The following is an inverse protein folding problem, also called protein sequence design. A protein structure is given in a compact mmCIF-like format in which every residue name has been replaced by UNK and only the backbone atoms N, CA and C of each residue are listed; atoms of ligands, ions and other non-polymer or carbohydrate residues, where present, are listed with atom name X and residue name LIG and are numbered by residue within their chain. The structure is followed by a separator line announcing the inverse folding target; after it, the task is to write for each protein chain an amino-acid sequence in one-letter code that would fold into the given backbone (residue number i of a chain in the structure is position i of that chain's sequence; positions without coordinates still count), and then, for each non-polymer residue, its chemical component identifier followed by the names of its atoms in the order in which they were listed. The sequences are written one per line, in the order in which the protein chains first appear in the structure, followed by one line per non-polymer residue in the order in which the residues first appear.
data_IF_640121935452
#
_entry.id   IF_640121935452
#
_cell.length_a   1.000
_cell.length_b   1.000
_cell.length_c   1.000
_cell.angle_alpha   90.00
_cell.angle_beta   90.00
_cell.angle_gamma   90.00
#
_symmetry.space_group_name_H-M   'P 1'
#
loop_
_entity.id
_entity.type
_entity.pdbx_description
1 polymer ?
#
# COMPACT_ATOMS: atom_id res chain seq x y z
N UNK A 1 -28.15 -17.73 -14.86
CA UNK A 1 -27.21 -16.58 -14.20
C UNK A 1 -26.64 -17.43 -13.19
N UNK A 2 -26.91 -17.90 -12.42
CA UNK A 2 -26.30 -19.35 -11.75
C UNK A 2 -25.14 -19.97 -12.03
N UNK A 3 -25.11 -20.05 -12.99
CA UNK A 3 -23.80 -21.38 -13.87
C UNK A 3 -22.23 -20.01 -14.50
N UNK A 4 -22.70 -19.01 -14.69
CA UNK A 4 -21.47 -17.50 -14.77
C UNK A 4 -21.08 -17.37 -13.30
N UNK A 5 -21.58 -17.46 -12.44
CA UNK A 5 -21.03 -17.06 -11.04
C UNK A 5 -20.21 -18.40 -10.50
N UNK A 6 -20.30 -19.63 -10.41
CA UNK A 6 -19.89 -21.03 -10.15
C UNK A 6 -18.41 -21.00 -11.07
N UNK A 7 -18.12 -20.46 -12.67
CA UNK A 7 -17.19 -20.44 -13.22
C UNK A 7 -16.27 -19.74 -12.62
N UNK A 8 -16.75 -18.13 -12.26
CA UNK A 8 -15.40 -17.47 -12.05
C UNK A 8 -15.12 -17.63 -10.83
N UNK A 9 -15.79 -17.91 -9.47
CA UNK A 9 -15.10 -18.65 -8.39
C UNK A 9 -14.27 -20.19 -8.46
N UNK A 10 -14.52 -20.62 -9.45
CA UNK A 10 -13.54 -22.02 -9.56
C UNK A 10 -12.10 -21.04 -10.67
N UNK A 11 -12.43 -20.30 -11.10
CA UNK A 11 -11.44 -19.98 -11.38
C UNK A 11 -10.64 -19.27 -11.03
N UNK A 12 -10.71 -18.05 -10.04
CA UNK A 12 -10.17 -17.97 -8.79
C UNK A 12 -9.79 -18.40 -7.97
N UNK A 13 -9.92 -19.42 -7.49
CA UNK A 13 -9.73 -20.73 -6.81
C UNK A 13 -8.69 -21.83 -7.40
N UNK A 14 -8.58 -21.42 -8.53
CA UNK A 14 -7.70 -22.34 -9.29
C UNK A 14 -6.18 -21.50 -9.65
N UNK A 15 -6.04 -19.68 -9.67
CA UNK A 15 -5.45 -18.99 -9.97
C UNK A 15 -4.53 -18.35 -8.18
N UNK A 16 -5.03 -19.08 -7.29
CA UNK A 16 -4.80 -18.80 -5.95
C UNK A 16 -4.32 -19.80 -5.66
N UNK A 17 -4.53 -21.38 -6.06
CA UNK A 17 -3.65 -22.37 -6.12
C UNK A 17 -2.58 -22.61 -6.90
N UNK A 18 -2.40 -21.41 -7.92
CA UNK A 18 -1.36 -21.87 -9.03
C UNK A 18 -0.20 -21.03 -8.49
N UNK A 19 -0.55 -19.54 -8.08
CA UNK A 19 0.50 -19.02 -6.67
C UNK A 19 1.21 -19.28 -5.88
N UNK A 20 0.37 -20.22 -5.19
CA UNK A 20 1.06 -21.28 -4.04
C UNK A 20 2.01 -21.83 -4.19
N UNK A 21 2.11 -22.64 -5.44
CA UNK A 21 2.92 -23.74 -5.90
C UNK A 21 4.41 -23.22 -6.35
N UNK A 22 4.21 -21.77 -6.95
CA UNK A 22 5.61 -20.98 -7.35
C UNK A 22 6.35 -20.79 -6.10
N UNK A 23 5.85 -20.92 -5.08
CA UNK A 23 7.12 -20.53 -3.62
C UNK A 23 7.46 -21.45 -3.11
N UNK A 24 7.66 -22.50 -2.81
CA UNK A 24 7.87 -24.02 -3.06
C UNK A 24 9.18 -24.41 -3.36
N UNK A 25 9.95 -23.94 -4.31
CA UNK A 25 10.92 -24.73 -5.16
C UNK A 25 12.13 -23.86 -4.12
N UNK A 26 12.71 -24.85 -3.30
CA UNK A 26 13.67 -25.25 -2.28
C UNK A 26 14.84 -24.38 -2.34
N UNK A 27 15.19 -23.36 -1.94
CA UNK A 27 16.93 -22.76 -2.09
C UNK A 27 17.17 -23.36 -0.54
N UNK A 28 18.27 -25.04 -0.86
CA UNK A 28 19.32 -24.71 0.34
C UNK A 28 20.34 -23.67 0.76
N UNK A 29 19.92 -23.42 1.82
CA UNK A 29 21.21 -22.60 2.70
C UNK A 29 22.67 -23.78 2.63
N UNK A 30 23.59 -23.06 2.31
CA UNK A 30 24.69 -23.03 2.58
C UNK A 30 25.22 -22.27 3.78
N UNK A 31 25.09 -22.09 4.79
CA UNK A 31 26.61 -21.43 6.10
C UNK A 31 27.88 -21.51 5.78
N UNK A 32 28.09 -20.93 5.07
CA UNK A 32 30.11 -20.66 5.26
C UNK A 32 30.27 -19.55 6.37
N UNK A 33 30.75 -20.17 7.76
CA UNK A 33 31.65 -19.66 8.47
C UNK A 33 33.07 -18.99 8.29
N UNK A 34 33.34 -17.76 7.95
CA UNK A 34 34.85 -17.45 7.79
C UNK A 34 35.19 -16.39 9.35
N UNK A 35 35.75 -17.61 9.51
CA UNK A 35 36.96 -16.35 11.23
C UNK A 35 37.58 -15.57 9.93
N UNK A 36 37.75 -14.30 10.79
CA UNK A 36 39.26 -13.79 10.82
C UNK A 36 40.07 -13.75 11.23
N UNK A 37 41.13 -13.79 10.12
CA UNK A 37 42.91 -14.40 10.96
C UNK A 37 43.16 -12.75 10.04
N UNK A 38 43.83 -11.91 11.01
CA UNK A 38 44.54 -10.93 11.16
C UNK A 38 46.04 -11.28 11.12
N UNK A 39 47.01 -11.11 10.22
CA UNK A 39 47.94 -10.97 9.70
C UNK A 39 48.60 -9.69 9.19
N UNK A 40 48.95 -8.98 9.99
CA UNK A 40 49.97 -7.91 10.19
C UNK A 40 51.09 -8.44 9.19
N UNK A 41 51.61 -8.05 7.73
CA UNK A 41 52.81 -8.14 7.45
C UNK A 41 52.60 -6.13 6.61
N UNK A 42 53.63 -6.07 7.66
CA UNK A 42 54.44 -4.73 6.59
C UNK A 42 55.52 -4.98 5.72
N UNK A 43 55.67 -4.51 4.43
CA UNK A 43 56.75 -3.72 3.71
C UNK A 43 56.90 -3.57 2.22
N UNK A 44 56.65 -2.44 1.75
CA UNK A 44 57.19 -1.92 0.52
C UNK A 44 56.96 -2.30 -0.85
N UNK A 45 56.27 -0.92 -1.20
CA UNK A 45 56.66 -0.85 -2.40
C UNK A 45 56.05 -0.84 -3.60
N UNK A 46 55.94 0.19 -4.25
CA UNK A 46 55.25 0.21 -5.92
C UNK A 46 54.63 -0.78 -6.25
N UNK A 47 52.94 -0.24 -6.47
CA UNK A 47 52.12 -0.38 -6.65
C UNK A 47 51.57 0.55 -6.79
N UNK A 48 50.99 2.06 -8.18
CA UNK A 48 50.33 2.10 -8.53
C UNK A 48 49.22 1.63 -8.38
N UNK A 49 48.32 1.87 -7.13
CA UNK A 49 47.30 1.38 -7.07
C UNK A 49 46.60 2.11 -7.91
N UNK A 50 45.84 2.08 -9.06
CA UNK A 50 44.78 2.77 -9.75
C UNK A 50 44.07 3.39 -8.86
N UNK A 51 43.63 4.68 -8.58
CA UNK A 51 43.10 5.47 -7.75
C UNK A 51 41.74 5.42 -8.48
N UNK A 52 41.17 4.38 -8.84
CA UNK A 52 39.83 4.05 -9.32
C UNK A 52 38.94 5.60 -8.55
N UNK A 53 38.79 6.33 -9.40
CA UNK A 53 37.99 7.63 -8.75
C UNK A 53 36.93 7.43 -9.43
N UNK A 54 35.87 6.93 -8.55
CA UNK A 54 34.73 6.81 -9.21
C UNK A 54 34.14 8.18 -8.89
N UNK A 55 33.47 8.46 -10.07
CA UNK A 55 33.04 9.83 -10.59
C UNK A 55 31.35 9.15 -9.86
N UNK A 56 30.73 10.43 -9.34
CA UNK A 56 29.69 10.22 -8.83
C UNK A 56 28.69 11.33 -9.05
N UNK A 57 27.22 11.30 -8.80
CA UNK A 57 26.43 12.21 -9.14
C UNK A 57 25.42 12.36 -8.39
N UNK A 58 25.48 13.84 -7.86
CA UNK A 58 24.04 13.98 -7.19
C UNK A 58 22.51 14.26 -7.69
N UNK A 59 21.68 12.70 -7.47
CA UNK A 59 20.41 12.30 -7.80
C UNK A 59 19.58 12.90 -7.00
N UNK A 60 18.66 13.68 -7.59
CA UNK A 60 17.36 14.45 -6.96
C UNK A 60 15.91 13.92 -7.40
N UNK A 61 15.20 13.35 -5.75
CA UNK A 61 13.91 12.50 -5.74
C UNK A 61 13.22 12.99 -5.87
N UNK A 62 12.14 13.60 -6.10
CA UNK A 62 10.55 13.93 -5.50
C UNK A 62 9.45 12.57 -5.79
N UNK A 63 9.06 12.83 -4.95
CA UNK A 63 7.68 11.55 -4.69
C UNK A 63 6.74 12.77 -5.03
N UNK A 64 5.54 12.12 -5.61
CA UNK A 64 4.27 12.66 -5.66
C UNK A 64 2.90 11.26 -6.02
N UNK A 65 1.84 11.58 -5.27
CA UNK A 65 0.65 10.07 -5.33
C UNK A 65 0.56 10.38 -6.99
N UNK A 66 -0.08 9.88 -7.33
CA UNK A 66 -0.87 9.16 -8.21
C UNK A 66 -2.15 9.51 -8.32
N UNK A 67 -3.28 10.46 -8.97
CA UNK A 67 -4.37 10.88 -8.49
C UNK A 67 -4.88 10.85 -9.91
N UNK A 68 -6.18 9.96 -10.44
CA UNK A 68 -6.57 9.60 -11.48
C UNK A 68 -7.47 10.97 -11.50
N UNK A 69 -6.97 11.82 -12.58
CA UNK A 69 -8.22 12.67 -12.70
C UNK A 69 -9.25 12.15 -12.62
N UNK A 70 -10.82 12.68 -12.00
CA UNK A 70 -11.93 12.60 -12.35
C UNK A 70 -12.50 13.08 -13.66
N UNK A 71 -12.93 11.38 -14.39
CA UNK A 71 -13.57 11.49 -15.18
C UNK A 71 -14.55 12.53 -14.86
N UNK A 72 -14.38 13.81 -15.42
CA UNK A 72 -16.08 14.59 -15.40
C UNK A 72 -16.68 14.23 -16.83
N UNK A 73 -17.45 13.80 -16.65
CA UNK A 73 -17.98 14.07 -17.82
C UNK A 73 -18.39 15.27 -18.37
N UNK A 74 -17.25 15.72 -19.40
CA UNK A 74 -17.62 16.95 -20.44
C UNK A 74 -18.93 16.62 -20.84
N UNK A 75 -20.17 17.62 -20.55
CA UNK A 75 -20.93 17.56 -21.46
C UNK A 75 -20.60 18.86 -22.35
N UNK A 76 -20.82 18.75 -23.59
CA UNK A 76 -20.01 19.33 -24.67
C UNK A 76 -20.24 20.95 -24.46
N UNK A 77 -19.41 21.76 -25.14
CA UNK A 77 -19.42 23.07 -25.34
C UNK A 77 -18.97 23.95 -24.42
N UNK A 78 -17.99 24.31 -24.65
CA UNK A 78 -17.17 25.53 -24.94
C UNK A 78 -15.45 25.68 -24.70
N UNK A 79 -14.96 26.06 -25.47
CA UNK A 79 -13.32 26.02 -25.75
C UNK A 79 -13.05 26.73 -24.39
N UNK A 80 -12.07 26.19 -23.61
CA UNK A 80 -11.42 26.43 -22.76
C UNK A 80 -9.94 25.73 -22.53
N UNK A 81 -9.32 26.83 -23.06
CA UNK A 81 -8.19 26.98 -22.36
C UNK A 81 -7.49 25.76 -21.30
N UNK A 82 -6.76 24.98 -21.74
CA UNK A 82 -6.40 24.45 -20.92
C UNK A 82 -5.30 24.73 -19.79
N UNK A 83 -5.82 25.20 -18.51
CA UNK A 83 -4.48 26.24 -17.76
C UNK A 83 -3.51 25.32 -17.09
N UNK A 84 -2.50 25.26 -17.62
CA UNK A 84 -1.74 24.36 -16.61
C UNK A 84 -1.69 24.55 -15.37
N UNK A 85 -2.55 24.25 -13.96
CA UNK A 85 -2.56 24.37 -12.72
C UNK A 85 -3.02 23.15 -11.75
N UNK A 86 -3.14 22.11 -12.24
CA UNK A 86 -3.18 21.17 -11.76
C UNK A 86 -1.95 21.24 -10.55
N UNK A 87 -2.75 20.91 -9.15
CA UNK A 87 -2.42 21.45 -7.67
C UNK A 87 -1.98 19.98 -7.52
N UNK A 88 -0.62 19.32 -8.17
CA UNK A 88 -0.38 18.11 -7.58
C UNK A 88 -0.35 17.87 -6.19
N UNK A 89 -1.71 16.93 -5.44
CA UNK A 89 -1.85 16.85 -4.02
C UNK A 89 -0.05 16.29 -3.66
N UNK A 90 -0.02 16.90 -2.17
CA UNK A 90 1.68 16.71 -1.76
C UNK A 90 1.64 14.91 -0.78
N UNK A 91 2.68 14.31 -0.66
CA UNK A 91 2.66 13.46 -0.49
C UNK A 91 1.76 13.11 1.26
N UNK A 92 2.34 14.31 1.97
CA UNK A 92 1.71 14.46 3.10
C UNK A 92 0.33 14.42 3.83
N UNK A 93 -0.51 15.18 2.51
CA UNK A 93 -1.81 14.58 2.43
C UNK A 93 -2.80 13.64 2.63
N UNK A 94 -1.54 12.47 1.95
CA UNK A 94 -2.46 11.11 2.27
C UNK A 94 -1.17 9.91 3.20
N UNK A 95 -0.20 10.27 3.44
CA UNK A 95 1.16 9.64 4.67
C UNK A 95 1.77 10.14 4.92
N UNK A 96 1.88 9.59 6.33
CA UNK A 96 2.50 10.17 7.21
C UNK A 96 4.00 9.74 7.27
N UNK A 97 4.42 8.70 6.43
CA UNK A 97 5.49 8.08 6.12
C UNK A 97 6.20 7.73 4.87
N UNK A 98 7.37 8.13 4.48
CA UNK A 98 8.10 7.80 3.31
C UNK A 98 9.01 6.93 3.39
N UNK A 99 9.18 5.63 2.98
CA UNK A 99 10.59 5.09 2.85
C UNK A 99 10.74 4.25 1.84
N UNK A 100 12.23 4.97 1.64
CA UNK A 100 13.28 4.67 0.38
C UNK A 100 14.06 4.07 0.38
N UNK A 101 14.62 2.84 -0.49
CA UNK A 101 15.68 1.81 -0.66
C UNK A 101 15.73 2.21 -2.10
N UNK A 102 17.78 1.72 -1.75
CA UNK A 102 18.00 2.04 -3.31
C UNK A 102 19.13 1.25 -3.57
N UNK A 103 19.30 0.42 -4.41
CA UNK A 103 19.90 -0.72 -4.49
C UNK A 103 20.92 -0.77 -5.62
N UNK A 104 21.90 -1.56 -5.89
CA UNK A 104 23.06 -1.64 -6.77
C UNK A 104 22.81 -3.28 -6.89
N UNK A 105 21.61 -3.45 -8.33
CA UNK A 105 21.28 -5.01 -8.04
C UNK A 105 20.61 -5.32 -6.93
N UNK A 106 20.97 -6.85 -6.21
CA UNK A 106 20.31 -7.59 -5.28
C UNK A 106 20.89 -6.38 -3.90
N UNK A 107 22.18 -5.36 -3.86
CA UNK A 107 22.68 -5.03 -2.76
C UNK A 107 21.68 -3.53 -2.07
N UNK A 108 21.37 -3.59 -1.10
CA UNK A 108 21.02 -2.07 -0.43
C UNK A 108 22.56 -1.37 -0.47
N UNK A 109 22.47 -0.48 -1.15
CA UNK A 109 23.00 0.96 -0.96
C UNK A 109 22.54 2.45 -0.32
N UNK A 110 21.20 2.05 0.15
CA UNK A 110 21.29 3.31 1.01
C UNK A 110 19.51 3.03 0.89
N UNK A 111 19.05 3.43 2.23
CA UNK A 111 17.77 3.08 2.94
C UNK A 111 17.40 5.00 3.73
N UNK A 112 15.99 5.54 3.43
CA UNK A 112 16.00 6.68 4.06
C UNK A 112 14.63 6.67 4.54
N UNK A 113 14.22 6.83 5.52
CA UNK A 113 13.22 6.59 6.41
C UNK A 113 12.67 8.35 6.82
N UNK A 114 11.91 8.99 6.24
CA UNK A 114 11.40 10.27 6.33
C UNK A 114 9.93 10.20 6.59
N UNK A 115 9.46 11.31 7.73
CA UNK A 115 8.27 11.39 8.57
C UNK A 115 7.78 13.13 7.91
N UNK A 116 6.15 13.07 7.56
CA UNK A 116 5.69 14.26 7.07
C UNK A 116 5.56 15.28 7.88
N UNK A 117 6.35 15.38 8.75
CA UNK A 117 6.86 16.33 9.97
C UNK A 117 8.60 16.92 9.61
N UNK A 118 9.49 16.25 8.69
CA UNK A 118 10.62 16.23 8.62
C UNK A 118 10.83 17.59 7.50
N UNK A 119 11.67 18.41 7.53
CA UNK A 119 12.11 18.92 6.61
C UNK A 119 11.96 18.48 5.54
N UNK A 120 11.66 19.08 4.33
CA UNK A 120 12.01 18.23 2.70
C UNK A 120 11.43 16.81 2.91
N UNK A 121 10.23 16.57 3.90
CA UNK A 121 9.32 15.50 3.36
C UNK A 121 9.34 15.13 1.52
N UNK A 122 9.33 13.73 1.45
CA UNK A 122 8.95 13.56 -0.03
C UNK A 122 10.09 14.10 -0.99
N UNK A 123 11.37 14.99 -0.57
CA UNK A 123 12.19 14.81 -1.50
C UNK A 123 13.42 14.19 -0.79
N UNK A 124 14.13 13.70 -1.78
CA UNK A 124 15.55 13.16 -1.34
C UNK A 124 16.96 13.41 -2.38
N UNK A 125 18.01 13.68 -1.51
CA UNK A 125 19.12 13.61 -2.37
C UNK A 125 20.12 12.67 -2.19
N UNK A 126 20.56 12.30 -3.25
CA UNK A 126 21.63 11.13 -2.96
C UNK A 126 22.44 11.62 -3.50
N UNK A 127 23.98 10.90 -3.37
CA UNK A 127 25.41 10.77 -4.10
C UNK A 127 25.44 9.20 -4.61
N UNK A 128 25.83 8.98 -5.94
CA UNK A 128 25.44 7.74 -6.42
C UNK A 128 26.72 7.83 -7.58
N UNK A 129 27.60 6.57 -7.68
CA UNK A 129 28.39 6.36 -8.97
C UNK A 129 27.68 6.29 -10.03
N UNK A 130 28.62 6.84 -10.64
CA UNK A 130 27.87 7.17 -12.66
C UNK A 130 27.82 5.95 -13.02
N UNK A 131 29.30 5.19 -12.99
CA UNK A 131 29.16 3.98 -13.76
C UNK A 131 28.23 3.15 -13.85
N UNK A 132 27.43 2.90 -12.46
CA UNK A 132 26.45 1.94 -12.07
C UNK A 132 24.74 2.27 -12.51
N UNK A 133 23.93 0.84 -12.14
CA UNK A 133 22.51 1.37 -12.06
C UNK A 133 22.29 0.61 -10.95
N UNK A 134 21.21 1.91 -10.92
CA UNK A 134 20.55 1.56 -9.80
C UNK A 134 18.91 1.16 -9.75
N UNK A 135 18.28 1.03 -8.76
CA UNK A 135 17.15 0.82 -8.80
C UNK A 135 16.35 1.34 -7.29
N UNK A 136 15.54 2.41 -7.48
CA UNK A 136 14.51 3.13 -6.40
C UNK A 136 13.55 2.08 -5.82
N UNK A 137 13.38 1.62 -4.69
CA UNK A 137 12.05 1.48 -4.14
C UNK A 137 11.54 2.56 -3.16
N UNK A 138 10.40 3.27 -3.42
CA UNK A 138 9.95 4.06 -2.39
C UNK A 138 8.63 3.41 -1.97
N UNK A 139 7.98 3.24 -1.11
CA UNK A 139 6.74 3.31 0.28
C UNK A 139 6.54 4.45 0.83
N UNK A 140 4.80 4.99 0.43
CA UNK A 140 4.31 6.62 1.43
C UNK A 140 3.21 5.51 2.05
N UNK A 141 3.08 5.51 3.65
CA UNK A 141 2.02 4.93 4.35
C UNK A 141 2.01 5.75 5.43
N UNK A 142 0.59 5.50 6.35
CA UNK A 142 0.23 5.77 7.67
C UNK A 142 0.76 4.98 8.49
N UNK A 143 1.02 3.61 8.37
CA UNK A 143 1.37 3.10 9.77
C UNK A 143 2.75 3.73 10.68
N UNK A 144 2.31 3.19 11.94
CA UNK A 144 3.13 3.55 12.98
C UNK A 144 4.80 3.22 12.72
N UNK A 145 5.85 3.49 12.29
CA UNK A 145 7.15 3.09 11.99
C UNK A 145 7.71 3.08 11.09
N UNK A 146 8.67 3.07 10.37
CA UNK A 146 9.10 2.71 9.10
C UNK A 146 8.96 1.09 8.98
N UNK A 147 8.63 1.10 7.21
CA UNK A 147 8.74 -0.06 6.63
C UNK A 147 9.63 -0.74 6.24
N UNK A 148 10.02 -1.54 6.02
CA UNK A 148 11.13 -2.44 5.53
C UNK A 148 11.20 -3.30 4.40
N UNK A 149 11.95 -3.52 3.59
CA UNK A 149 12.47 -4.05 2.68
C UNK A 149 13.24 -5.41 2.83
N UNK A 150 12.74 -6.38 2.16
CA UNK A 150 13.34 -7.66 2.72
C UNK A 150 13.22 -8.62 1.11
N UNK A 151 14.20 -9.28 0.69
CA UNK A 151 14.12 -9.86 -0.83
C UNK A 151 12.82 -9.76 -1.44
N UNK A 152 12.85 -8.49 -1.78
CA UNK A 152 11.91 -7.81 -2.61
C UNK A 152 10.39 -7.68 -2.03
N UNK A 153 10.70 -7.66 -0.41
CA UNK A 153 8.91 -7.66 0.25
C UNK A 153 8.75 -6.87 1.28
N UNK A 154 8.43 -5.51 0.84
CA UNK A 154 7.87 -4.82 1.79
C UNK A 154 6.82 -5.45 2.86
N UNK A 155 7.39 -4.30 3.87
CA UNK A 155 6.44 -5.32 5.37
C UNK A 155 6.34 -4.03 6.17
N UNK A 156 5.11 -3.48 6.53
CA UNK A 156 4.78 -2.81 7.54
C UNK A 156 4.99 -3.58 9.20
N UNK A 157 4.86 -2.55 9.96
CA UNK A 157 5.30 -2.86 11.47
C UNK A 157 3.94 -3.29 11.63
N UNK A 158 3.93 -4.54 12.55
CA UNK A 158 2.52 -5.45 12.85
C UNK A 158 1.57 -5.65 11.11
N UNK A 159 1.96 -5.97 10.85
CA UNK A 159 1.59 -6.11 9.38
C UNK A 159 0.33 -5.19 8.90
N UNK A 160 0.53 -4.16 9.48
CA UNK A 160 -0.72 -3.18 9.73
C UNK A 160 -0.92 -2.31 8.45
N UNK A 161 -1.76 -2.76 7.12
CA UNK A 161 -2.18 -2.46 5.99
C UNK A 161 -2.69 -0.78 6.10
N UNK A 162 -1.96 0.36 5.92
CA UNK A 162 -2.86 1.50 5.73
C UNK A 162 -3.20 2.15 4.07
N UNK A 163 -3.20 3.40 4.42
CA UNK A 163 -3.51 3.90 2.73
C UNK A 163 -1.77 3.90 2.50
N UNK A 164 -1.68 2.83 1.71
CA UNK A 164 -0.39 3.10 1.22
C UNK A 164 0.17 2.92 -0.32
N UNK A 165 1.41 3.82 -0.99
CA UNK A 165 1.42 4.05 -2.60
C UNK A 165 2.56 3.27 -2.40
N UNK A 166 3.30 3.25 -3.58
CA UNK A 166 4.58 2.14 -4.05
C UNK A 166 4.83 3.01 -5.21
N UNK A 167 6.44 2.63 -5.29
CA UNK A 167 7.05 3.56 -6.64
C UNK A 167 8.55 2.18 -7.01
N UNK A 168 8.64 1.98 -8.11
CA UNK A 168 9.77 1.12 -8.65
C UNK A 168 10.27 1.73 -9.73
N UNK A 169 11.43 1.85 -10.25
CA UNK A 169 12.06 2.45 -10.80
C UNK A 169 13.61 2.38 -11.25
N UNK A 170 14.29 1.79 -12.36
CA UNK A 170 16.06 1.51 -12.49
C UNK A 170 15.96 2.69 -13.27
N UNK A 171 17.62 3.29 -12.81
CA UNK A 171 18.05 4.63 -13.34
C UNK A 171 19.65 4.53 -13.13
N UNK A 172 20.18 5.17 -14.19
CA UNK A 172 21.63 5.52 -14.33
C UNK A 172 22.32 6.88 -13.71
N UNK A 173 22.84 6.97 -12.94
CA UNK A 173 22.81 8.32 -12.67
C UNK A 173 24.26 9.16 -13.30
N UNK A 174 24.37 8.89 -14.24
CA UNK A 174 25.00 8.94 -15.69
C UNK A 174 24.34 10.32 -16.72
N UNK A 175 23.09 9.60 -16.37
CA UNK A 175 21.97 10.42 -17.62
C UNK A 175 21.18 11.48 -16.51
N UNK A 176 20.92 10.50 -15.38
CA UNK A 176 19.12 10.53 -14.53
C UNK A 176 19.94 11.83 -13.20
N UNK A 177 20.22 12.98 -13.26
CA UNK A 177 20.07 13.38 -12.08
C UNK A 177 19.28 14.29 -10.94
N UNK A 178 17.92 14.09 -11.88
CA UNK A 178 16.59 14.23 -11.14
C UNK A 178 15.68 13.33 -11.80
N UNK A 179 14.47 12.77 -10.21
CA UNK A 179 13.71 11.41 -10.43
C UNK A 179 12.52 11.96 -10.14
N UNK A 180 10.99 12.31 -11.04
CA UNK A 180 9.93 12.59 -10.69
C UNK A 180 9.17 11.32 -10.43
N UNK A 181 9.12 10.69 -8.92
CA UNK A 181 9.16 9.57 -8.07
C UNK A 181 7.31 9.82 -8.62
N UNK A 182 6.35 9.11 -9.29
CA UNK A 182 5.18 9.16 -9.52
C UNK A 182 4.45 7.81 -8.67
N UNK A 183 4.01 8.18 -7.45
CA UNK A 183 3.91 6.77 -6.81
C UNK A 183 2.31 6.04 -6.99
N UNK A 184 2.53 4.97 -7.17
CA UNK A 184 0.80 4.38 -7.35
C UNK A 184 0.20 3.64 -5.89
N UNK A 185 -1.24 4.29 -6.07
CA UNK A 185 -1.58 3.32 -4.62
C UNK A 185 -1.78 1.51 -4.86
N UNK A 186 -1.34 1.44 -3.90
CA UNK A 186 -1.14 -0.15 -3.44
C UNK A 186 -2.22 -0.65 -3.11
N UNK A 187 -3.23 -0.26 -2.21
CA UNK A 187 -4.61 -0.52 -1.62
C UNK A 187 -6.03 -0.15 -2.12
N UNK A 188 -6.78 -1.04 -2.12
CA UNK A 188 -8.17 -0.97 -2.26
C UNK A 188 -9.01 -0.46 -0.82
N UNK A 189 -10.29 0.23 -0.78
CA UNK A 189 -11.23 0.66 0.24
C UNK A 189 -12.15 0.16 0.50
N UNK A 190 -12.16 -0.51 1.48
CA UNK A 190 -14.30 -1.14 2.11
C UNK A 190 -13.88 0.32 3.27
N UNK A 191 -15.55 0.93 2.72
CA UNK A 191 -16.17 1.57 3.54
C UNK A 191 -17.40 0.99 3.94
N UNK A 192 -17.93 1.24 5.11
CA UNK A 192 -19.20 1.07 5.64
C UNK A 192 -19.46 2.28 5.84
N UNK A 193 -20.79 3.29 5.66
CA UNK A 193 -21.04 4.09 6.40
C UNK A 193 -22.47 3.99 7.22
N UNK A 194 -22.65 4.03 8.29
CA UNK A 194 -23.79 2.99 9.20
C UNK A 194 -24.79 4.52 9.02
N UNK A 195 -25.73 4.41 8.64
CA UNK A 195 -26.92 5.69 9.08
C UNK A 195 -27.78 5.58 10.40
N UNK A 196 -27.95 5.02 10.57
CA UNK A 196 -28.55 4.11 11.99
C UNK A 196 -27.81 4.52 13.23
N UNK A 197 -27.98 5.03 14.33
CA UNK A 197 -27.36 5.17 15.75
C UNK A 197 -27.07 3.88 16.11
N UNK A 198 -25.78 4.04 17.11
CA UNK A 198 -25.25 2.97 17.81
C UNK A 198 -25.99 2.81 18.97
N UNK A 199 -26.56 1.36 19.39
CA UNK A 199 -27.23 1.35 20.68
C UNK A 199 -26.35 1.07 21.52
N UNK A 200 -27.48 1.67 22.69
CA UNK A 200 -26.74 1.57 24.07
C UNK A 200 -26.12 -0.12 24.17
N UNK A 201 -24.92 -0.55 24.87
CA UNK A 201 -24.14 -1.56 25.61
C UNK A 201 -23.46 -2.26 23.95
N UNK A 202 -23.52 -1.88 22.51
CA UNK A 202 -22.11 -1.67 21.76
C UNK A 202 -20.93 -0.84 22.36
N UNK A 203 -20.13 -1.74 22.69
CA UNK A 203 -18.62 -1.62 23.09
C UNK A 203 -17.84 -1.72 21.73
N UNK A 204 -17.99 -2.42 20.98
CA UNK A 204 -17.02 -2.62 19.89
C UNK A 204 -17.70 -3.16 18.61
N UNK A 205 -16.99 -2.95 17.13
CA UNK A 205 -17.43 -3.14 15.78
C UNK A 205 -16.13 -3.91 15.54
N UNK A 206 -16.00 -5.07 14.52
CA UNK A 206 -15.26 -5.59 13.98
C UNK A 206 -14.99 -5.28 12.43
N UNK A 207 -14.66 -5.65 11.63
CA UNK A 207 -14.53 -5.74 10.15
C UNK A 207 -13.43 -7.16 10.01
N UNK A 208 -13.81 -7.60 9.34
CA UNK A 208 -13.33 -9.57 8.90
C UNK A 208 -13.61 -9.48 7.22
N UNK A 209 -12.04 -9.16 7.31
CA UNK A 209 -11.81 -9.37 5.44
C UNK A 209 -11.71 -10.78 4.84
N UNK A 210 -11.17 -11.53 6.16
CA UNK A 210 -10.91 -13.09 5.72
C UNK A 210 -9.46 -12.99 5.23
N UNK A 211 -9.01 -13.95 4.84
CA UNK A 211 -7.61 -14.07 4.49
C UNK A 211 -6.99 -12.66 3.09
N UNK A 212 -6.35 -11.87 3.47
CA UNK A 212 -5.85 -10.79 2.91
C UNK A 212 -4.52 -10.25 3.14
N UNK A 213 -3.66 -9.69 1.98
CA UNK A 213 -2.28 -9.44 1.66
C UNK A 213 -2.04 -8.52 2.45
N UNK A 214 -1.07 -8.79 3.49
CA UNK A 214 -0.94 -7.74 4.47
C UNK A 214 0.95 -7.30 4.45
N UNK A 215 1.22 -7.71 3.10
CA UNK A 215 3.05 -7.31 2.71
C UNK A 215 2.57 -7.05 1.16
N UNK A 216 3.58 -6.20 0.35
CA UNK A 216 3.62 -6.07 -0.72
C UNK A 216 5.37 -6.19 -1.33
N UNK A 217 4.87 -7.33 -2.52
CA UNK A 217 6.00 -7.84 -3.38
C UNK A 217 6.58 -6.87 -4.58
N UNK A 218 7.67 -6.39 -4.64
CA UNK A 218 8.43 -5.25 -5.53
C UNK A 218 8.00 -5.66 -6.95
N UNK A 219 7.37 -6.87 -7.04
CA UNK A 219 6.84 -7.03 -8.53
C UNK A 219 5.45 -6.92 -8.63
N UNK A 220 4.75 -6.16 -7.92
CA UNK A 220 3.68 -5.89 -8.17
C UNK A 220 2.38 -6.11 -7.72
N UNK A 221 2.15 -6.91 -7.01
CA UNK A 221 1.63 -7.47 -6.25
C UNK A 221 1.11 -7.96 -4.44
N UNK A 222 0.25 -8.14 -3.93
CA UNK A 222 0.21 -8.47 -2.34
C UNK A 222 0.63 -9.71 -1.84
N UNK A 223 1.53 -9.94 -0.69
CA UNK A 223 1.42 -11.31 -0.69
C UNK A 223 1.42 -11.42 0.76
N UNK A 224 1.61 -12.36 1.94
CA UNK A 224 1.26 -12.98 3.03
C UNK A 224 0.04 -12.92 3.42
N UNK A 225 -1.11 -13.94 2.71
CA UNK A 225 -2.65 -13.19 2.66
C UNK A 225 -2.29 -14.38 4.67
N UNK A 226 -3.09 -13.06 5.31
CA UNK A 226 -3.30 -13.98 6.87
C UNK A 226 -5.06 -13.19 6.98
N UNK A 227 -5.82 -13.82 7.77
CA UNK A 227 -6.97 -13.61 8.37
C UNK A 227 -6.81 -12.35 9.23
N UNK A 228 -7.81 -11.38 8.25
CA UNK A 228 -7.66 -9.83 8.71
C UNK A 228 -8.90 -9.37 9.58
N UNK A 229 -8.97 -8.92 11.12
CA UNK A 229 -9.73 -8.51 11.85
C UNK A 229 -9.70 -7.31 12.01
N UNK A 230 -10.75 -6.21 11.30
CA UNK A 230 -10.14 -4.69 11.98
C UNK A 230 -11.50 -4.23 12.80
N UNK A 231 -10.98 -3.74 14.46
CA UNK A 231 -11.49 -3.24 15.65
C UNK A 231 -11.70 -1.94 15.45
N UNK A 232 -12.86 -1.81 15.90
CA UNK A 232 -13.36 -0.19 16.33
C UNK A 232 -14.28 0.10 17.09
N UNK A 233 -14.46 1.23 18.01
CA UNK A 233 -14.85 1.42 19.00
C UNK A 233 -15.82 2.82 18.92
N UNK A 234 -17.25 2.36 18.64
CA UNK A 234 -17.66 3.85 18.04
C UNK A 234 -19.09 4.27 19.34
N UNK A 235 -18.88 5.50 18.83
CA UNK A 235 -19.48 6.19 20.78
C UNK A 235 -20.98 5.58 20.41
N UNK A 236 -21.72 5.33 21.43
CA UNK A 236 -23.08 5.11 21.44
C UNK A 236 -23.57 6.49 20.93
N UNK A 237 -24.77 6.19 20.15
CA UNK A 237 -25.75 7.22 19.44
C UNK A 237 -25.08 8.02 18.55
N UNK A 238 -23.84 7.20 18.15
CA UNK A 238 -23.06 7.97 16.46
C UNK A 238 -23.69 7.20 15.49
N UNK A 239 -23.19 7.95 14.89
CA UNK A 239 -23.58 7.02 13.30
C UNK A 239 -21.88 6.92 12.50
N UNK A 240 -21.81 5.51 12.90
CA UNK A 240 -19.84 5.48 12.33
C UNK A 240 -19.92 5.53 11.38
N UNK A 241 -18.54 5.76 10.55
CA UNK A 241 -18.08 5.41 9.35
C UNK A 241 -16.93 4.46 9.99
N UNK A 242 -16.58 2.99 9.42
CA UNK A 242 -15.75 1.98 9.09
C UNK A 242 -14.96 1.77 7.84
N UNK A 243 -13.49 1.69 7.99
CA UNK A 243 -12.95 1.86 6.72
C UNK A 243 -11.36 1.06 7.24
N UNK A 244 -11.72 -0.07 6.01
CA UNK A 244 -10.44 -0.87 6.08
C UNK A 244 -9.86 -0.89 4.52
N UNK A 245 -8.48 -0.87 4.51
CA UNK A 245 -7.92 -1.22 3.48
C UNK A 245 -7.29 -2.97 3.22
N UNK A 246 -7.41 -2.71 1.93
CA UNK A 246 -6.46 -4.00 1.67
C UNK A 246 -5.55 -3.71 0.20
N UNK A 247 -4.66 -4.84 0.15
CA UNK A 247 -3.41 -4.62 -0.97
C UNK A 247 -4.16 -5.79 -1.64
N UNK A 248 -4.22 -5.04 -3.39
CA UNK A 248 -4.44 -5.57 -4.13
C UNK A 248 -3.27 -5.40 -5.41
N UNK A 249 -3.59 -6.08 -6.44
CA UNK A 249 -2.56 -6.31 -7.60
C UNK A 249 -3.23 -4.90 -8.72
N UNK A 250 -4.04 -4.23 -8.12
CA UNK A 250 -4.22 -3.07 -8.99
C UNK A 250 -5.04 -3.21 -10.19
N UNK A 251 -4.63 -4.18 -11.01
CA UNK A 251 -5.65 -4.24 -12.64
C UNK A 251 -6.88 -4.34 -12.38
N UNK A 252 -7.13 -5.30 -11.49
CA UNK A 252 -8.56 -6.27 -11.53
C UNK A 252 -9.43 -5.96 -10.35
N UNK A 253 -10.54 -6.17 -9.93
CA UNK A 253 -10.80 -6.27 -8.35
C UNK A 253 -11.05 -7.29 -7.85
N UNK A 254 -10.33 -7.52 -6.96
CA UNK A 254 -10.58 -8.67 -6.47
C UNK A 254 -11.78 -8.82 -5.14
N UNK A 255 -12.39 -10.00 -4.90
CA UNK A 255 -13.98 -10.30 -4.13
C UNK A 255 -13.49 -10.77 -3.02
N UNK A 256 -14.20 -10.22 -2.24
CA UNK A 256 -14.12 -10.61 -0.78
C UNK A 256 -15.88 -11.07 -0.09
N UNK A 257 -15.94 -11.30 0.45
CA UNK A 257 -17.11 -11.88 1.34
C UNK A 257 -16.76 -11.35 2.98
N UNK A 258 -17.14 -9.91 3.04
CA UNK A 258 -16.75 -8.88 4.39
C UNK A 258 -17.41 -9.34 5.98
N UNK A 259 -17.42 -9.77 6.84
CA UNK A 259 -18.19 -9.74 7.78
C UNK A 259 -18.37 -8.82 8.90
N UNK A 260 -19.01 -7.82 9.11
CA UNK A 260 -18.84 -7.02 9.78
C UNK A 260 -20.14 -7.24 11.57
N UNK A 261 -19.34 -7.08 12.74
CA UNK A 261 -20.30 -7.70 13.70
C UNK A 261 -19.68 -6.47 14.74
N UNK A 262 -20.80 -6.00 15.64
CA UNK A 262 -21.06 -5.40 16.45
C UNK A 262 -21.05 -6.61 17.77
N UNK A 263 -20.26 -5.92 18.81
CA UNK A 263 -20.41 -6.55 20.25
C UNK A 263 -20.39 -5.70 21.82
N UNK A 264 -21.30 -6.27 22.54
CA UNK A 264 -21.23 -5.46 23.63
C UNK A 264 -20.43 -5.37 24.64
N UNK A 265 -19.98 -5.28 25.69
CA UNK A 265 -18.71 -5.25 26.74
C UNK A 265 -18.22 -6.23 27.49
N UNK A 266 -19.53 -8.06 27.37
CA UNK A 266 -19.13 -9.11 27.60
C UNK A 266 -18.66 -9.88 25.92
N UNK A 267 -18.52 -9.08 25.47
CA UNK A 267 -17.73 -9.88 23.53
C UNK A 267 -18.88 -10.73 23.20
N UNK A 268 -20.53 -10.12 23.41
CA UNK A 268 -22.00 -11.09 22.90
C UNK A 268 -21.98 -10.28 21.55
N UNK A 269 -22.46 -11.18 20.66
CA UNK A 269 -22.94 -10.13 19.65
C UNK A 269 -23.78 -9.76 19.37
N UNK A 270 -24.19 -8.39 19.23
CA UNK A 270 -25.41 -7.63 19.24
C UNK A 270 -25.93 -7.31 17.71
N UNK A 271 -25.13 -7.36 16.52
CA UNK A 271 -25.45 -7.75 15.53
C UNK A 271 -24.22 -7.96 14.09
N UNK A 272 -24.56 -8.97 13.55
CA UNK A 272 -23.43 -9.33 12.61
C UNK A 272 -24.47 -9.09 11.12
N UNK A 273 -23.34 -8.85 9.96
CA UNK A 273 -24.17 -8.37 8.37
C UNK A 273 -22.99 -8.64 7.38
N UNK A 274 -23.47 -9.63 6.52
CA UNK A 274 -22.41 -10.25 5.71
C UNK A 274 -22.26 -9.71 4.86
N UNK A 275 -21.15 -9.05 3.99
CA UNK A 275 -21.68 -8.15 2.49
C UNK A 275 -20.77 -9.06 1.78
N UNK A 276 -21.66 -9.85 0.84
CA UNK A 276 -21.17 -10.79 -0.24
C UNK A 276 -20.60 -10.37 -1.12
N UNK A 277 -19.42 -10.98 -1.75
CA UNK A 277 -18.81 -10.23 -3.29
C UNK A 277 -18.43 -8.88 -3.24
N UNK A 278 -17.84 -8.44 -2.46
CA UNK A 278 -17.18 -6.66 -2.33
C UNK A 278 -15.84 -7.20 -3.41
N UNK A 279 -16.50 -6.25 -4.31
CA UNK A 279 -15.30 -5.82 -5.06
C UNK A 279 -14.28 -5.31 -4.52
N UNK A 280 -13.04 -5.14 -4.40
CA UNK A 280 -11.60 -4.65 -3.60
C UNK A 280 -10.79 -4.28 -5.06
N UNK A 281 -10.16 -2.79 -5.30
CA UNK A 281 -9.25 -2.63 -6.14
C UNK A 281 -8.63 -1.60 -5.96
N UNK A 282 -6.80 -1.85 -5.92
CA UNK A 282 -6.16 -0.54 -5.94
C UNK A 282 -6.59 0.64 -6.33
N UNK A 283 -6.79 1.99 -5.36
CA UNK A 283 -7.15 3.58 -5.78
C UNK A 283 -9.11 3.41 -6.15
N UNK A 284 -9.45 2.59 -5.66
CA UNK A 284 -10.86 2.64 -5.56
C UNK A 284 -11.19 2.02 -4.55
N UNK A 285 -12.46 2.99 -4.02
CA UNK A 285 -13.53 2.66 -2.60
C UNK A 285 -14.65 2.18 -2.68
N UNK A 286 -14.88 0.84 -2.45
CA UNK A 286 -16.13 0.00 -2.18
C UNK A 286 -17.11 0.74 -0.74
N UNK A 287 -17.87 1.70 -1.21
CA UNK A 287 -18.72 2.33 -0.33
C UNK A 287 -20.06 0.95 0.17
N UNK A 288 -20.33 0.86 1.41
CA UNK A 288 -21.64 0.35 1.91
C UNK A 288 -22.39 1.29 2.61
N UNK A 289 -23.38 2.27 2.57
CA UNK A 289 -24.23 2.85 3.31
C UNK A 289 -25.86 2.46 3.56
N UNK A 290 -25.91 2.32 4.91
CA UNK A 290 -27.07 1.75 5.29
C UNK A 290 -27.42 1.85 6.72
N UNK A 291 -28.62 1.38 7.47
CA UNK A 291 -28.91 0.73 8.50
C UNK A 291 -28.05 -0.17 8.84
N UNK A 292 -27.62 -0.44 10.06
CA UNK A 292 -26.79 -1.87 10.26
C UNK A 292 -27.30 -2.25 11.58
N UNK A 293 -27.81 -1.59 12.51
CA UNK A 293 -28.35 -2.26 13.92
C UNK A 293 -30.01 -2.35 13.93
N UNK A 294 -30.47 -1.81 12.60
CA UNK A 294 -32.18 -2.14 12.93
C UNK A 294 -32.38 -3.07 11.45
N UNK A 295 -33.45 -3.91 12.70
CA UNK A 295 -33.88 -5.54 11.80
C UNK A 295 -34.45 -5.75 10.84
N UNK A 296 -35.45 -4.36 10.34
CA UNK A 296 -36.01 -3.74 8.99
C UNK A 296 -35.40 -3.98 7.44
N UNK A 297 -35.85 -4.66 6.56
CA UNK A 297 -35.53 -5.06 5.20
C UNK A 297 -34.20 -4.37 4.77
N UNK A 298 -33.57 -4.87 4.63
CA UNK A 298 -32.41 -4.31 4.34
C UNK A 298 -32.07 -3.47 3.35
N UNK A 299 -32.54 -2.07 3.71
CA UNK A 299 -31.94 -0.99 2.28
C UNK A 299 -30.51 -0.46 2.34
N UNK A 300 -29.42 -1.06 1.63
CA UNK A 300 -27.92 -0.46 1.84
C UNK A 300 -27.63 -0.19 0.52
N UNK A 301 -27.21 1.18 -0.12
CA UNK A 301 -26.70 1.30 -1.17
C UNK A 301 -25.22 1.02 -1.54
N UNK A 302 -25.02 0.44 -2.79
CA UNK A 302 -23.45 0.30 -2.68
C UNK A 302 -23.05 0.74 -3.87
N UNK A 303 -22.15 1.83 -3.60
CA UNK A 303 -20.66 2.72 -5.06
C UNK A 303 -19.57 2.15 -4.48
N UNK A 304 -19.20 2.29 -6.19
CA UNK A 304 -17.95 1.87 -6.54
C UNK A 304 -17.14 3.59 -6.82
N UNK A 305 -16.59 3.95 -6.45
CA UNK A 305 -16.03 5.41 -6.53
C UNK A 305 -14.26 5.35 -7.16
N UNK A 306 -13.55 6.06 -7.95
CA UNK A 306 -12.30 6.10 -7.49
C UNK A 306 -12.36 7.02 -6.31
N UNK A 307 -11.25 6.45 -5.59
CA UNK A 307 -11.16 7.36 -4.72
C UNK A 307 -9.86 8.09 -4.80
N UNK A 308 -10.80 9.45 -4.96
CA UNK A 308 -10.32 10.58 -4.40
C UNK A 308 -10.46 11.41 -2.87
N UNK A 309 -9.30 11.33 -2.22
CA UNK A 309 -9.60 11.83 -0.93
C UNK A 309 -10.06 13.12 -0.70
N UNK A 310 -10.69 13.99 -1.07
CA UNK A 310 -11.87 14.78 -1.36
C UNK A 310 -13.10 14.26 -0.38
N UNK A 311 -12.55 14.47 0.68
CA UNK A 311 -14.04 14.81 1.84
C UNK A 311 -13.13 14.49 3.11
N UNK A 312 -12.61 15.64 3.38
CA UNK A 312 -12.96 16.47 4.97
C UNK A 312 -14.25 16.85 4.61
N UNK A 313 -15.31 16.32 4.51
CA UNK A 313 -16.63 16.46 4.60
C UNK A 313 -17.33 16.87 6.50
N UNK A 314 -16.50 17.90 6.58
CA UNK A 314 -17.37 18.55 8.03
C UNK A 314 -18.89 18.40 7.97
N UNK A 315 -19.65 17.12 8.56
CA UNK A 315 -21.00 17.44 9.09
C UNK A 315 -21.02 17.86 10.53
#
# INVERSE_FOLDING_TARGET
MVLRHTEHKKKQKMKKHKRLAIVNGGMKFYALAVMALTALTACTNDGVGEVINHETAEVRMTFTPYEMEPMTRANSASGLTRTDGVTRAAVADYATRLDVWIYDGDTEVQAVHQQSTDEGFASLSVRLEKAKTYTVYACAHKAVGAATLSNGVVSWPDDKVTHSFFYSQTFSPATTTTLSCLMERIVGNFRLEVTDKVPEGVARMTVDMGDSPTRWDVGGFGVNAVSRVSSFTPAVGSSPTLSVFVITDGEEAEIYDITVTAYDGEDAVVQQRVFEDVPIRAGYRSTYRGEFFTEAIFSMSFTVSDWMDYETVDF
#
